data_IF_708282236890
#
_entry.id   IF_708282236890
#
_cell.length_a   1.000
_cell.length_b   1.000
_cell.length_c   1.000
_cell.angle_alpha   90.00
_cell.angle_beta   90.00
_cell.angle_gamma   90.00
#
_symmetry.space_group_name_H-M   'P 1'
#
loop_
_entity.id
_entity.type
_entity.pdbx_description
1 polymer ?
#
# COMPACT_ATOMS: atom_id res chain seq x y z
N UNK A 1 -6.70 -0.65 21.46
CA UNK A 1 -6.50 -2.04 21.31
C UNK A 1 -5.72 -1.72 20.13
N UNK A 2 -4.15 -2.23 20.15
CA UNK A 2 -3.46 -1.79 18.80
C UNK A 2 -3.78 -3.22 18.11
N UNK A 3 -4.45 -2.87 17.02
CA UNK A 3 -4.60 -3.77 16.24
C UNK A 3 -3.94 -4.11 15.30
N UNK A 4 -2.87 -3.38 15.43
CA UNK A 4 -0.93 -3.25 14.45
C UNK A 4 -0.37 -4.42 15.12
N UNK A 5 -0.19 -4.03 16.43
CA UNK A 5 0.26 -5.65 16.78
C UNK A 5 -0.29 -6.97 17.17
N UNK A 6 -1.17 -7.29 16.78
CA UNK A 6 -2.56 -7.98 17.16
C UNK A 6 -2.26 -8.85 15.65
N UNK A 7 -1.99 -7.52 14.20
CA UNK A 7 -1.46 -8.57 13.15
C UNK A 7 -0.26 -8.66 12.72
N UNK A 8 0.69 -8.72 13.39
CA UNK A 8 2.18 -8.54 13.34
C UNK A 8 2.34 -9.77 14.18
N UNK A 9 1.71 -10.04 14.88
CA UNK A 9 1.69 -11.54 15.84
C UNK A 9 1.54 -12.61 14.94
N UNK A 10 0.56 -12.26 14.36
CA UNK A 10 -0.29 -13.71 13.28
C UNK A 10 0.29 -13.81 12.35
N UNK A 11 1.07 -12.72 11.47
CA UNK A 11 2.08 -13.02 10.44
C UNK A 11 3.29 -13.28 10.48
N UNK A 12 3.99 -13.10 11.82
CA UNK A 12 5.37 -13.39 11.66
C UNK A 12 5.44 -15.06 11.92
N UNK A 13 4.24 -15.56 12.05
CA UNK A 13 4.56 -16.97 12.47
C UNK A 13 4.35 -17.78 10.82
N UNK A 14 3.69 -17.38 10.20
CA UNK A 14 3.49 -18.32 8.80
C UNK A 14 4.32 -18.03 7.60
N UNK A 15 5.23 -19.27 7.78
CA UNK A 15 6.38 -19.80 6.89
C UNK A 15 5.89 -19.47 5.39
N UNK A 16 4.48 -19.99 4.74
CA UNK A 16 4.00 -19.95 3.44
C UNK A 16 2.65 -19.60 3.85
N UNK A 17 2.26 -18.96 2.46
CA UNK A 17 0.72 -18.70 2.37
C UNK A 17 -0.35 -19.18 3.05
N UNK A 18 -0.40 -21.08 2.67
CA UNK A 18 -1.20 -22.00 3.25
C UNK A 18 -1.19 -21.89 4.46
N UNK A 19 -0.04 -21.58 5.26
CA UNK A 19 -0.14 -21.31 6.71
C UNK A 19 -0.56 -19.75 7.44
N UNK A 20 -1.36 -19.08 6.50
CA UNK A 20 -2.13 -18.03 7.25
C UNK A 20 -3.30 -17.89 7.48
N UNK A 21 -4.18 -17.57 8.78
CA UNK A 21 -5.52 -17.91 8.96
C UNK A 21 -6.45 -17.46 7.92
N UNK A 22 -6.99 -17.61 7.59
CA UNK A 22 -8.07 -17.30 6.63
C UNK A 22 -9.23 -16.37 7.26
N UNK A 23 -9.95 -15.54 6.95
CA UNK A 23 -9.88 -14.90 5.84
C UNK A 23 -8.70 -14.39 5.81
N UNK A 24 -7.64 -13.61 4.91
CA UNK A 24 -6.39 -13.36 4.66
C UNK A 24 -6.31 -12.61 3.23
N UNK A 25 -6.20 -11.06 3.13
CA UNK A 25 -5.88 -9.98 2.36
C UNK A 25 -4.33 -10.01 1.80
N UNK A 26 -3.88 -10.93 0.83
CA UNK A 26 -2.83 -10.87 0.23
C UNK A 26 -1.93 -9.67 -0.50
N UNK A 27 -1.19 -8.93 -0.22
CA UNK A 27 -0.66 -7.95 -1.45
C UNK A 27 1.01 -8.82 -1.92
N UNK A 28 0.66 -8.49 -3.07
CA UNK A 28 2.13 -9.26 -4.05
C UNK A 28 2.97 -7.52 -3.94
N UNK A 29 3.92 -7.77 -3.49
CA UNK A 29 4.76 -6.86 -3.13
C UNK A 29 5.24 -6.24 -4.27
N UNK A 30 5.72 -7.16 -4.92
CA UNK A 30 6.48 -6.94 -6.65
C UNK A 30 5.35 -6.38 -7.62
N UNK A 31 4.40 -7.12 -7.81
CA UNK A 31 2.96 -6.55 -8.28
C UNK A 31 2.88 -4.54 -8.18
N UNK A 32 3.09 -4.71 -6.60
CA UNK A 32 2.69 -3.21 -6.15
C UNK A 32 3.61 -2.42 -6.80
N UNK A 33 4.62 -2.70 -6.77
CA UNK A 33 6.13 -1.64 -7.58
C UNK A 33 5.80 -1.27 -9.09
N UNK A 34 5.76 -2.47 -9.89
CA UNK A 34 5.79 -2.31 -10.97
C UNK A 34 4.03 -1.45 -11.22
N UNK A 35 3.39 -1.81 -10.74
CA UNK A 35 2.04 -0.93 -10.79
C UNK A 35 2.32 0.26 -10.20
N UNK A 36 3.08 1.08 -9.17
CA UNK A 36 3.89 2.05 -8.84
C UNK A 36 4.18 2.75 -9.88
N UNK A 37 5.32 2.30 -9.73
CA UNK A 37 6.58 2.46 -11.38
C UNK A 37 5.90 3.09 -12.38
N UNK A 38 4.77 1.87 -12.86
CA UNK A 38 4.59 1.98 -13.94
C UNK A 38 3.28 3.71 -14.17
N UNK A 39 3.27 3.88 -13.06
CA UNK A 39 2.05 4.74 -12.73
C UNK A 39 2.38 6.46 -12.63
N UNK A 40 3.87 6.15 -11.74
CA UNK A 40 4.38 7.13 -11.75
C UNK A 40 4.84 7.66 -12.63
N UNK A 41 5.58 6.51 -13.46
CA UNK A 41 6.17 7.06 -14.79
C UNK A 41 5.75 7.45 -15.91
N UNK A 42 4.13 7.15 -15.92
CA UNK A 42 3.31 7.25 -16.92
C UNK A 42 2.88 8.73 -16.41
N UNK A 43 2.44 9.64 -15.46
CA UNK A 43 2.28 10.64 -14.71
C UNK A 43 3.37 11.70 -15.41
N UNK A 44 4.66 11.10 -15.06
CA UNK A 44 5.83 11.76 -15.75
C UNK A 44 6.15 11.84 -17.08
N UNK A 45 5.45 11.10 -17.93
CA UNK A 45 5.22 11.22 -19.30
C UNK A 45 4.39 12.59 -19.57
N UNK A 46 3.39 12.48 -19.14
CA UNK A 46 2.16 13.67 -19.07
C UNK A 46 2.73 14.77 -18.78
N UNK A 47 4.16 15.05 -17.99
CA UNK A 47 3.55 16.34 -17.24
C UNK A 47 3.46 17.06 -16.20
N UNK A 48 1.95 15.61 -15.44
CA UNK A 48 1.70 16.17 -14.62
C UNK A 48 1.74 15.33 -12.86
N UNK A 49 1.44 16.20 -12.11
CA UNK A 49 1.62 15.12 -10.72
C UNK A 49 1.11 14.27 -10.47
N UNK A 50 1.37 13.25 -9.86
CA UNK A 50 0.70 12.10 -9.03
C UNK A 50 -0.14 12.28 -8.06
N UNK A 51 -1.01 12.25 -7.76
CA UNK A 51 -2.15 12.08 -6.71
C UNK A 51 -2.73 11.34 -6.85
N UNK A 52 -2.02 9.68 -6.04
CA UNK A 52 -3.29 8.77 -5.94
C UNK A 52 -4.09 8.86 -5.01
N UNK A 53 -5.13 8.20 -5.27
CA UNK A 53 -6.39 7.92 -4.26
C UNK A 53 -6.07 7.11 -3.50
N UNK A 54 -6.43 7.86 -2.20
CA UNK A 54 -5.84 5.68 -0.85
C UNK A 54 -7.27 5.02 -0.28
N UNK A 55 -8.40 5.49 -1.11
CA UNK A 55 -9.44 4.29 -1.02
C UNK A 55 -9.31 2.88 -0.92
N UNK A 56 -8.53 3.17 -1.81
CA UNK A 56 -8.16 1.29 -2.33
C UNK A 56 -7.70 0.45 -1.08
N UNK A 57 -6.52 1.36 -0.90
CA UNK A 57 -5.21 0.71 -0.03
C UNK A 57 -5.47 1.08 1.34
N UNK A 58 -6.14 1.98 1.83
CA UNK A 58 -6.35 2.85 2.82
C UNK A 58 -5.25 2.64 3.74
N UNK A 59 -3.85 2.40 3.05
CA UNK A 59 -2.75 2.21 4.16
C UNK A 59 -1.37 2.75 4.11
N UNK A 60 -1.18 3.34 4.80
CA UNK A 60 0.44 4.26 4.68
C UNK A 60 1.59 3.79 4.21
N UNK A 61 1.88 2.15 4.52
CA UNK A 61 2.75 1.22 3.99
C UNK A 61 2.58 1.32 2.38
N UNK A 62 1.49 1.26 1.65
CA UNK A 62 1.18 1.36 0.60
C UNK A 62 1.29 2.83 -0.37
N UNK A 63 1.39 3.93 0.67
CA UNK A 63 1.47 5.47 0.44
C UNK A 63 3.15 5.47 0.38
N UNK A 64 3.99 5.78 1.15
CA UNK A 64 5.28 5.06 1.35
C UNK A 64 5.96 4.50 -0.16
N UNK A 65 5.23 3.29 -0.58
CA UNK A 65 5.61 2.63 -1.92
C UNK A 65 5.41 3.51 -2.91
N UNK A 66 4.46 4.47 -2.94
CA UNK A 66 4.43 5.22 -4.29
C UNK A 66 5.14 6.65 -4.31
N UNK A 67 5.65 6.68 -3.09
CA UNK A 67 6.43 7.87 -2.84
C UNK A 67 7.88 7.59 -1.64
N UNK A 68 8.92 6.85 -2.19
CA UNK A 68 10.13 6.16 -1.42
C UNK A 68 10.94 7.08 -0.62
N UNK A 69 10.73 8.41 -1.45
CA UNK A 69 11.77 9.16 -0.56
C UNK A 69 11.18 10.02 0.64
N UNK A 70 10.59 10.54 0.36
CA UNK A 70 9.29 11.65 0.75
C UNK A 70 7.88 11.49 0.95
N UNK A 71 6.94 11.95 1.70
CA UNK A 71 5.33 12.03 1.54
C UNK A 71 5.25 12.56 0.33
N UNK A 72 4.68 12.29 -0.44
CA UNK A 72 3.75 12.90 -1.92
C UNK A 72 2.68 13.29 -1.54
N UNK A 73 1.71 14.23 -2.54
CA UNK A 73 0.54 14.14 -2.62
C UNK A 73 -1.03 13.22 -2.67
N UNK A 74 -1.34 13.06 -1.62
CA UNK A 74 -2.48 12.21 -2.24
C UNK A 74 -4.21 12.81 -2.13
N UNK A 75 -4.92 11.94 -2.48
CA UNK A 75 -6.19 12.29 -2.07
C UNK A 75 -6.86 11.23 -1.39
N UNK A 76 -7.92 11.55 -0.93
CA UNK A 76 -8.81 10.42 0.30
C UNK A 76 -9.99 10.78 -0.04
N UNK A 77 -10.85 9.61 0.92
CA UNK A 77 -12.50 10.22 0.38
C UNK A 77 -13.24 10.53 1.53
N UNK A 78 -12.74 10.21 3.21
CA UNK A 78 -13.14 11.09 3.98
C UNK A 78 -12.24 12.11 4.32
N UNK A 79 -12.15 12.93 5.69
CA UNK A 79 -11.41 13.64 6.43
C UNK A 79 -10.66 12.71 7.70
N UNK A 80 -11.74 12.06 7.96
CA UNK A 80 -10.60 10.63 9.22
C UNK A 80 -9.88 9.88 8.40
N UNK A 81 -9.75 9.56 6.95
CA UNK A 81 -8.77 8.47 6.80
C UNK A 81 -6.95 9.17 6.52
#
# INVERSE_FOLDING_TARGET
MDKMAANLSVSETAKSIDALVTPALLLDRGRLERNTQRLAEHARKLGVVLRPHMKTAKSIDVARHVFPREPGPITVSTIAE
#
